data_IF_479385034736
#
_entry.id   IF_479385034736
#
_cell.length_a   1.000
_cell.length_b   1.000
_cell.length_c   1.000
_cell.angle_alpha   90.00
_cell.angle_beta   90.00
_cell.angle_gamma   90.00
#
_symmetry.space_group_name_H-M   'P 1'
#
loop_
_entity.id
_entity.type
_entity.pdbx_description
1 polymer ?
#
# COMPACT_ATOMS: atom_id res chain seq x y z
N UNK A 1 2.70 14.29 24.97
CA UNK A 1 2.14 13.90 26.03
C UNK A 1 2.07 12.63 26.35
N UNK A 2 2.94 12.52 27.61
CA UNK A 2 2.53 10.48 27.98
C UNK A 2 1.38 11.32 28.78
N UNK A 3 0.18 10.70 29.23
CA UNK A 3 -0.81 11.15 29.75
C UNK A 3 -0.25 9.43 30.69
N UNK A 4 -0.50 9.94 31.85
CA UNK A 4 -0.69 9.03 32.85
C UNK A 4 -1.35 8.99 33.78
N UNK A 5 -1.96 8.14 34.15
CA UNK A 5 -3.30 7.43 34.35
C UNK A 5 -3.06 6.91 36.46
N UNK A 6 -3.91 7.16 37.37
CA UNK A 6 -3.51 6.74 38.55
C UNK A 6 -4.79 5.27 38.89
N UNK A 7 -4.46 4.20 39.58
CA UNK A 7 -5.83 3.31 39.43
C UNK A 7 -5.16 2.63 40.21
N UNK A 8 -5.74 1.51 41.41
CA UNK A 8 -5.40 0.90 42.40
C UNK A 8 -3.94 1.16 42.91
N UNK A 9 -3.86 2.90 43.52
CA UNK A 9 -2.76 2.97 43.97
C UNK A 9 -1.43 3.16 42.91
N UNK A 10 -1.50 2.73 41.75
CA UNK A 10 -0.12 2.45 40.63
C UNK A 10 -0.38 3.73 39.39
N UNK A 11 0.60 4.59 39.72
CA UNK A 11 0.38 5.54 37.89
C UNK A 11 1.45 5.02 36.96
N UNK A 12 0.66 4.39 36.12
CA UNK A 12 1.66 4.17 34.72
C UNK A 12 0.60 4.77 33.49
N UNK A 13 1.33 4.94 32.58
CA UNK A 13 1.40 5.50 31.51
C UNK A 13 -0.12 4.57 30.22
N UNK A 14 -0.92 4.83 29.26
CA UNK A 14 -1.72 4.66 29.04
C UNK A 14 -1.42 3.27 28.15
N UNK A 15 0.46 3.21 27.60
CA UNK A 15 0.73 2.05 26.99
C UNK A 15 1.28 0.91 28.07
N UNK A 16 1.06 1.13 29.33
CA UNK A 16 1.28 0.19 30.37
C UNK A 16 0.27 -0.32 30.65
N UNK A 17 -0.73 0.62 31.22
CA UNK A 17 -2.07 -0.11 31.39
C UNK A 17 -2.38 -0.89 30.48
N UNK A 18 -2.37 -0.70 28.84
CA UNK A 18 -3.27 -1.21 27.80
C UNK A 18 -2.57 -2.80 27.73
N UNK A 19 -1.50 -2.63 28.35
CA UNK A 19 -0.33 -3.71 28.46
C UNK A 19 -0.95 -4.83 29.34
N UNK A 20 -0.96 -4.23 30.38
CA UNK A 20 -1.32 -4.66 31.87
C UNK A 20 -2.99 -5.68 31.67
N UNK A 21 -3.58 -4.61 31.13
CA UNK A 21 -5.01 -5.23 30.47
C UNK A 21 -4.78 -5.94 29.26
N UNK A 22 -3.95 -6.34 28.55
CA UNK A 22 -4.11 -7.27 27.69
C UNK A 22 -4.90 -6.16 26.36
N UNK A 23 -5.14 -5.25 26.50
CA UNK A 23 -5.43 -4.72 25.13
C UNK A 23 -4.52 -3.62 24.21
N UNK A 24 -4.94 -3.38 23.03
CA UNK A 24 -4.24 -2.38 22.45
C UNK A 24 -4.39 -0.89 22.65
N UNK A 25 -2.99 -0.41 22.42
CA UNK A 25 -2.81 1.59 23.17
C UNK A 25 -3.96 2.31 22.76
N UNK A 26 -4.26 1.85 21.54
CA UNK A 26 -5.84 2.47 21.01
C UNK A 26 -7.27 2.23 21.35
N UNK A 27 -7.00 0.91 21.76
CA UNK A 27 -8.42 0.61 22.33
C UNK A 27 -8.57 1.53 23.83
N UNK A 28 -7.38 0.79 24.48
CA UNK A 28 -7.46 1.57 26.02
C UNK A 28 -7.85 2.66 26.02
N UNK A 29 -7.02 3.73 24.85
CA UNK A 29 -6.82 5.41 24.78
C UNK A 29 -8.83 5.38 24.08
N UNK A 30 -9.16 4.55 23.47
CA UNK A 30 -10.67 5.16 22.94
C UNK A 30 -11.61 4.92 24.10
N UNK A 31 -11.52 3.62 24.82
CA UNK A 31 -12.29 3.72 26.35
C UNK A 31 -12.04 4.78 27.08
N UNK A 32 -10.67 5.62 27.31
CA UNK A 32 -11.06 6.33 28.29
C UNK A 32 -11.20 7.76 27.67
N UNK A 33 -11.39 7.89 26.51
CA UNK A 33 -12.13 9.25 25.61
C UNK A 33 -13.48 8.80 25.42
N UNK A 34 -14.49 7.93 26.14
CA UNK A 34 -15.61 8.01 26.46
C UNK A 34 -15.92 7.92 27.67
N UNK A 35 -15.31 8.16 28.50
CA UNK A 35 -15.34 8.09 30.16
C UNK A 35 -15.11 6.54 30.96
N UNK A 36 -15.15 5.64 30.01
CA UNK A 36 -14.85 4.24 30.78
C UNK A 36 -14.18 4.15 32.02
N UNK A 37 -14.84 4.12 33.22
CA UNK A 37 -14.49 3.94 34.72
C UNK A 37 -12.85 2.75 34.34
N UNK A 38 -12.02 2.21 34.68
CA UNK A 38 -10.98 1.90 34.99
C UNK A 38 -11.09 0.31 35.15
N UNK A 39 -12.00 0.41 36.38
CA UNK A 39 -12.40 -0.89 36.82
C UNK A 39 -13.41 -1.85 35.68
N UNK A 40 -14.01 -1.31 35.08
CA UNK A 40 -15.09 -2.07 33.75
C UNK A 40 -13.98 -2.03 32.47
N UNK A 41 -12.47 -1.23 32.12
CA UNK A 41 -11.63 -1.57 31.79
C UNK A 41 -11.23 -3.15 31.90
N UNK A 42 -10.43 -3.03 33.20
CA UNK A 42 -9.95 -4.21 33.85
C UNK A 42 -10.94 -5.21 33.95
N UNK A 43 -12.21 -5.71 33.78
CA UNK A 43 -13.21 -6.70 34.01
C UNK A 43 -13.28 -7.01 32.47
N UNK A 44 -13.46 -6.41 31.55
CA UNK A 44 -14.03 -6.19 30.14
C UNK A 44 -12.43 -6.43 29.22
N UNK A 45 -11.85 -6.64 29.39
CA UNK A 45 -10.51 -6.63 28.92
C UNK A 45 -9.58 -8.22 28.73
N UNK A 46 -10.27 -9.20 29.60
CA UNK A 46 -9.15 -10.43 29.29
C UNK A 46 -9.47 -10.88 27.89
N UNK A 47 -8.12 -10.85 27.55
CA UNK A 47 -8.24 -11.65 25.86
C UNK A 47 -7.50 -12.93 26.33
N UNK A 48 -7.59 -14.21 26.55
CA UNK A 48 -6.71 -15.13 26.58
C UNK A 48 -6.67 -15.56 25.24
N UNK A 49 -4.92 -15.51 25.01
CA UNK A 49 -3.97 -15.34 23.51
C UNK A 49 -4.38 -16.94 24.28
N UNK A 50 -4.87 -17.89 23.03
CA UNK A 50 -4.06 -19.18 22.42
C UNK A 50 -3.63 -18.89 21.20
N UNK A 51 -2.54 -19.66 21.18
CA UNK A 51 -1.24 -19.62 19.70
C UNK A 51 -2.51 -19.11 18.50
N UNK A 52 -1.49 -18.37 17.19
CA UNK A 52 -2.32 -18.50 16.63
C UNK A 52 -3.72 -17.80 15.94
N UNK A 53 -4.05 -17.07 15.90
CA UNK A 53 -5.13 -16.01 15.73
C UNK A 53 -6.65 -15.95 16.40
N UNK A 54 -6.80 -16.80 17.32
CA UNK A 54 -8.38 -16.90 17.65
C UNK A 54 -8.36 -15.95 19.10
N UNK A 55 -8.83 -14.51 19.07
CA UNK A 55 -9.08 -13.91 20.38
C UNK A 55 -10.20 -14.58 20.80
N UNK A 56 -10.30 -15.30 22.09
CA UNK A 56 -11.53 -15.59 22.42
C UNK A 56 -12.06 -14.15 23.65
N UNK A 57 -13.74 -14.06 23.08
CA UNK A 57 -14.42 -13.26 24.37
C UNK A 57 -14.93 -13.97 25.23
N UNK A 58 -14.83 -13.61 26.49
CA UNK A 58 -14.78 -13.57 27.83
C UNK A 58 -16.61 -13.18 27.84
N UNK A 59 -17.67 -14.02 28.42
CA UNK A 59 -18.97 -13.42 28.72
C UNK A 59 -19.97 -14.52 29.49
N UNK A 60 -20.23 -14.29 30.18
CA UNK A 60 -21.06 -15.78 31.00
C UNK A 60 -20.37 -16.49 32.13
N UNK A 61 -19.06 -16.34 31.83
CA UNK A 61 -18.40 -17.56 31.70
C UNK A 61 -18.02 -18.31 31.31
N UNK A 62 -18.14 -18.24 30.10
CA UNK A 62 -17.92 -19.19 28.60
C UNK A 62 -17.07 -17.20 27.94
N UNK A 63 -15.59 -18.57 26.77
CA UNK A 63 -15.12 -17.93 26.22
C UNK A 63 -15.06 -18.25 24.77
N UNK A 64 -15.82 -17.54 24.02
CA UNK A 64 -16.21 -18.48 22.76
C UNK A 64 -15.39 -17.28 21.66
N UNK A 65 -15.02 -17.20 20.21
CA UNK A 65 -14.78 -16.56 19.53
C UNK A 65 -15.75 -15.40 19.09
N UNK A 66 -15.54 -14.28 18.17
CA UNK A 66 -16.35 -13.57 17.71
C UNK A 66 -17.28 -13.76 16.39
N UNK A 67 -17.04 -14.83 16.52
CA UNK A 67 -17.88 -15.78 14.98
C UNK A 67 -18.53 -16.51 15.70
N UNK A 68 -18.50 -17.40 16.98
CA UNK A 68 -19.03 -18.44 17.91
C UNK A 68 -20.69 -17.36 18.32
N UNK A 69 -19.95 -16.38 19.07
CA UNK A 69 -20.82 -15.28 19.80
C UNK A 69 -21.68 -14.32 18.29
N UNK A 70 -21.55 -14.38 17.40
CA UNK A 70 -21.97 -13.62 16.29
C UNK A 70 -23.33 -14.87 15.99
N UNK A 71 -22.67 -15.82 16.07
CA UNK A 71 -24.14 -17.18 15.82
C UNK A 71 -24.86 -17.44 16.62
N UNK A 72 -24.75 -17.33 17.79
CA UNK A 72 -25.45 -17.52 19.13
C UNK A 72 -26.34 -16.68 19.52
N UNK A 73 -25.55 -15.36 18.84
CA UNK A 73 -27.06 -14.20 19.09
C UNK A 73 -27.68 -13.70 18.32
N UNK A 74 -27.56 -14.66 17.22
CA UNK A 74 -28.19 -14.57 15.55
C UNK A 74 -27.80 -13.45 14.34
N UNK A 75 -26.83 -13.08 15.27
CA UNK A 75 -25.99 -11.62 14.44
C UNK A 75 -25.14 -11.82 13.28
N UNK A 76 -25.30 -11.34 12.23
CA UNK A 76 -24.03 -11.54 11.32
C UNK A 76 -22.56 -11.13 11.95
N UNK A 77 -21.59 -11.90 11.89
CA UNK A 77 -20.03 -11.77 12.07
C UNK A 77 -20.12 -10.27 11.42
N UNK A 78 -20.33 -9.59 10.60
CA UNK A 78 -19.67 -8.12 10.71
C UNK A 78 -20.19 -7.35 11.57
N UNK A 79 -21.76 -7.16 11.76
CA UNK A 79 -22.67 -6.32 12.75
C UNK A 79 -22.22 -6.79 14.27
N UNK A 80 -21.96 -7.86 14.49
CA UNK A 80 -20.91 -8.16 15.88
C UNK A 80 -19.53 -7.47 15.97
N UNK A 81 -18.67 -7.95 15.21
CA UNK A 81 -17.48 -7.56 14.90
C UNK A 81 -17.15 -5.66 14.78
N UNK A 82 -18.54 -5.08 14.05
CA UNK A 82 -18.35 -3.55 14.07
C UNK A 82 -19.02 -3.29 15.90
N UNK A 83 -19.98 -3.77 15.96
CA UNK A 83 -20.28 -3.05 17.51
C UNK A 83 -19.68 -3.66 18.46
N UNK A 84 -18.64 -4.70 18.17
CA UNK A 84 -17.80 -5.16 19.27
C UNK A 84 -16.08 -4.04 19.46
N UNK A 85 -15.75 -3.70 18.03
CA UNK A 85 -14.89 -2.75 17.95
C UNK A 85 -15.53 -1.36 17.82
N UNK A 86 -16.62 -0.83 17.93
CA UNK A 86 -17.18 0.47 18.34
C UNK A 86 -17.13 0.15 20.03
N UNK A 87 -16.92 -0.41 20.71
CA UNK A 87 -16.54 -0.65 21.86
C UNK A 87 -17.73 -1.24 23.06
N UNK A 88 -19.29 -1.89 22.08
CA UNK A 88 -20.49 -2.53 22.54
C UNK A 88 -19.57 -4.02 23.52
N UNK A 89 -20.10 -3.87 24.81
CA UNK A 89 -20.35 -4.54 25.45
C UNK A 89 -20.94 -6.05 24.84
N UNK A 90 -21.01 -6.90 25.34
CA UNK A 90 -21.39 -8.39 24.48
C UNK A 90 -22.51 -8.36 25.00
N UNK A 91 -23.05 -8.17 26.36
CA UNK A 91 -24.50 -8.10 26.93
C UNK A 91 -25.12 -6.86 26.27
N UNK A 92 -24.96 -5.52 25.65
CA UNK A 92 -25.46 -4.51 24.83
C UNK A 92 -25.58 -5.15 23.40
N UNK A 93 -24.59 -6.30 22.99
CA UNK A 93 -24.62 -6.71 22.02
C UNK A 93 -25.83 -8.29 21.72
N UNK A 94 -26.36 -8.67 22.99
CA UNK A 94 -27.17 -9.87 22.70
C UNK A 94 -28.19 -9.04 23.16
N UNK A 95 -28.82 -8.02 23.72
CA UNK A 95 -29.76 -6.89 23.91
C UNK A 95 -30.60 -6.53 23.21
N UNK A 96 -29.50 -6.17 21.93
CA UNK A 96 -29.86 -5.04 20.82
C UNK A 96 -29.40 -6.17 18.98
N UNK A 97 -30.72 -6.65 19.11
CA UNK A 97 -30.90 -7.50 17.93
C UNK A 97 -30.10 -6.76 16.59
N UNK A 98 -29.91 -7.47 15.42
CA UNK A 98 -29.62 -6.17 14.31
C UNK A 98 -31.14 -5.93 13.96
N UNK A 99 -31.40 -4.99 14.29
CA UNK A 99 -32.82 -4.12 13.71
C UNK A 99 -32.10 -3.73 12.11
N UNK A 100 -33.02 -4.79 10.90
CA UNK A 100 -33.05 -4.60 10.12
C UNK A 100 -33.21 -3.10 9.66
N UNK A 101 -32.05 -2.34 9.22
CA UNK A 101 -32.60 -0.63 8.44
C UNK A 101 -33.11 -0.76 8.05
N UNK A 102 -34.13 0.02 8.96
CA UNK A 102 -35.77 0.30 9.02
C UNK A 102 -36.12 1.00 7.19
N UNK A 103 -36.40 0.03 6.53
CA UNK A 103 -36.01 0.69 5.04
C UNK A 103 -36.95 1.85 4.54
N UNK A 104 -36.56 3.06 4.25
CA UNK A 104 -36.56 4.46 4.83
C UNK A 104 -37.93 4.05 3.82
N UNK A 105 -39.27 4.15 3.38
CA UNK A 105 -40.26 3.74 2.83
C UNK A 105 -40.27 5.49 1.80
N UNK A 106 -40.51 5.50 0.88
CA UNK A 106 -41.07 6.88 0.24
C UNK A 106 -42.67 6.73 -0.28
N UNK A 107 -43.27 7.75 0.14
CA UNK A 107 -44.52 7.44 -0.33
C UNK A 107 -44.70 8.55 -1.22
N UNK A 108 -45.48 7.95 -2.39
CA UNK A 108 -45.57 8.91 -4.01
C UNK A 108 -46.26 8.13 -4.73
N UNK A 109 -47.62 8.76 -5.36
CA UNK A 109 -48.80 8.53 -6.13
C UNK A 109 -49.95 7.40 -5.28
N UNK A 110 -49.42 7.57 -3.66
CA UNK A 110 -50.69 6.53 -3.05
C UNK A 110 -49.58 5.38 -2.59
N UNK A 111 -48.59 4.82 -3.35
CA UNK A 111 -47.73 3.98 -3.12
C UNK A 111 -46.14 4.14 -1.80
N UNK A 112 -46.06 3.38 -1.13
CA UNK A 112 -44.73 3.34 0.11
C UNK A 112 -44.42 2.81 -0.65
N UNK A 113 -43.19 2.72 -1.13
CA UNK A 113 -41.97 1.55 -1.46
C UNK A 113 -40.47 2.21 -0.85
N UNK A 114 -39.62 1.25 -1.02
CA UNK A 114 -38.21 1.74 -0.69
C UNK A 114 -37.24 2.25 -2.15
N UNK A 115 -36.29 2.58 -1.60
CA UNK A 115 -35.53 3.70 -2.56
C UNK A 115 -35.07 2.43 -4.24
N UNK A 116 -34.57 1.50 -3.49
CA UNK A 116 -34.68 0.57 -4.57
C UNK A 116 -35.67 0.13 -5.46
N UNK A 117 -36.76 -0.03 -4.84
CA UNK A 117 -38.31 -0.48 -5.84
C UNK A 117 -38.33 1.01 -6.72
N UNK A 118 -38.20 2.28 -6.01
CA UNK A 118 -38.56 3.18 -6.89
C UNK A 118 -37.34 3.37 -8.12
N UNK A 119 -36.39 2.98 -7.40
CA UNK A 119 -35.09 2.89 -8.85
C UNK A 119 -35.56 2.03 -9.81
N UNK A 120 -36.14 0.85 -9.30
CA UNK A 120 -36.89 -0.06 -10.24
C UNK A 120 -38.55 0.35 -11.50
N UNK A 121 -39.16 0.99 -10.48
CA UNK A 121 -39.94 1.13 -10.95
C UNK A 121 -40.17 2.44 -11.72
N UNK A 122 -38.71 3.49 -11.64
CA UNK A 122 -38.83 4.16 -12.55
C UNK A 122 -37.63 4.02 -13.29
N UNK A 123 -36.62 3.14 -13.84
CA UNK A 123 -35.82 2.17 -14.54
C UNK A 123 -34.60 3.02 -14.56
N UNK A 124 -34.42 3.04 -13.32
CA UNK A 124 -33.11 4.40 -12.55
C UNK A 124 -32.04 3.31 -11.53
N UNK A 125 -30.61 3.25 -12.04
CA UNK A 125 -29.83 2.98 -10.80
C UNK A 125 -30.23 3.26 -9.47
N UNK A 126 -30.23 2.01 -8.40
CA UNK A 126 -30.24 2.89 -7.20
C UNK A 126 -29.34 3.93 -6.74
N UNK A 127 -27.88 3.98 -7.19
CA UNK A 127 -26.85 5.12 -6.80
C UNK A 127 -27.53 6.24 -7.34
N UNK A 128 -28.23 6.58 -9.02
CA UNK A 128 -28.73 7.66 -9.52
C UNK A 128 -29.90 8.27 -8.78
N UNK A 129 -31.23 6.95 -8.47
CA UNK A 129 -31.70 7.47 -7.70
C UNK A 129 -31.97 8.19 -6.33
N UNK A 130 -30.88 7.22 -5.44
CA UNK A 130 -30.73 8.25 -4.11
C UNK A 130 -29.76 9.15 -4.51
N UNK A 131 -28.53 9.46 -5.19
CA UNK A 131 -28.08 10.51 -5.38
C UNK A 131 -28.99 12.10 -5.80
N UNK A 132 -30.16 11.75 -6.62
CA UNK A 132 -31.21 12.56 -7.08
C UNK A 132 -31.80 13.14 -5.92
N UNK A 133 -32.33 12.23 -4.83
CA UNK A 133 -33.15 12.30 -3.68
C UNK A 133 -32.19 13.48 -2.57
N UNK A 134 -30.81 12.83 -2.63
CA UNK A 134 -30.29 13.73 -1.89
C UNK A 134 -29.79 15.32 -2.32
N UNK A 135 -29.70 15.26 -3.41
CA UNK A 135 -29.76 16.41 -4.39
C UNK A 135 -31.12 17.15 -4.10
N UNK A 136 -31.97 16.87 -3.03
CA UNK A 136 -33.19 17.38 -3.16
C UNK A 136 -33.94 17.15 -3.85
N UNK A 137 -34.01 16.26 -5.10
CA UNK A 137 -35.54 16.37 -5.88
C UNK A 137 -36.74 15.73 -5.95
N UNK A 138 -37.77 16.28 -6.17
CA UNK A 138 -39.06 15.61 -5.84
C UNK A 138 -38.90 14.08 -6.72
N UNK A 139 -39.89 13.49 -6.44
CA UNK A 139 -40.15 12.46 -6.93
C UNK A 139 -40.62 12.41 -8.18
N UNK A 140 -42.00 13.41 -8.61
CA UNK A 140 -42.34 13.91 -10.14
C UNK A 140 -41.09 14.33 -10.70
N UNK A 141 -40.66 15.20 -10.29
CA UNK A 141 -38.78 15.37 -10.90
C UNK A 141 -38.35 14.55 -11.00
N UNK A 142 -37.97 13.03 -10.34
CA UNK A 142 -37.40 12.27 -10.48
C UNK A 142 -37.56 11.05 -11.34
N UNK A 143 -38.90 10.95 -11.40
CA UNK A 143 -39.98 10.63 -12.91
C UNK A 143 -39.88 10.95 -14.09
N UNK A 144 -40.22 12.41 -14.11
CA UNK A 144 -40.11 12.82 -15.38
C UNK A 144 -38.32 13.08 -16.00
N UNK A 145 -37.80 12.88 -14.98
CA UNK A 145 -36.41 13.20 -15.53
C UNK A 145 -35.83 11.89 -15.36
N UNK A 146 -36.47 10.63 -14.95
CA UNK A 146 -36.23 9.44 -15.36
C UNK A 146 -35.58 8.84 -16.44
N UNK A 147 -34.24 9.57 -17.07
CA UNK A 147 -33.90 9.19 -18.41
C UNK A 147 -33.29 7.49 -18.31
N UNK A 148 -33.89 6.74 -18.43
CA UNK A 148 -33.06 5.46 -18.70
C UNK A 148 -31.78 5.52 -18.97
N UNK A 149 -30.93 4.96 -17.78
CA UNK A 149 -29.81 4.69 -18.71
C UNK A 149 -29.74 3.29 -19.01
N UNK A 150 -29.93 3.06 -20.29
CA UNK A 150 -29.24 1.83 -20.97
C UNK A 150 -29.46 2.24 -22.57
N UNK A 151 -28.25 2.97 -23.33
CA UNK A 151 -28.16 2.97 -24.96
C UNK A 151 -28.66 4.31 -25.35
N UNK A 152 -27.68 5.48 -25.22
CA UNK A 152 -27.27 6.32 -26.53
C UNK A 152 -28.53 7.78 -26.44
N UNK A 153 -28.43 9.20 -26.04
CA UNK A 153 -29.12 10.16 -26.44
C UNK A 153 -29.96 9.87 -27.92
N UNK A 154 -30.77 9.82 -28.00
CA UNK A 154 -31.31 10.04 -29.15
C UNK A 154 -31.21 11.53 -30.09
N UNK A 155 -30.33 11.32 -31.26
CA UNK A 155 -30.18 12.39 -31.87
C UNK A 155 -31.18 12.51 -33.28
N UNK A 156 -32.04 13.31 -33.46
CA UNK A 156 -32.47 13.86 -34.94
C UNK A 156 -31.80 14.41 -35.91
N UNK A 157 -32.00 14.13 -36.92
CA UNK A 157 -31.39 14.72 -38.26
C UNK A 157 -32.00 14.32 -39.26
N UNK A 158 -32.08 14.86 -40.29
CA UNK A 158 -33.32 14.57 -41.45
C UNK A 158 -34.34 13.92 -41.45
N UNK A 159 -35.27 14.11 -40.25
CA UNK A 159 -36.33 13.49 -39.81
C UNK A 159 -36.40 11.96 -39.63
N UNK A 160 -34.63 11.84 -39.15
CA UNK A 160 -35.16 10.12 -38.31
C UNK A 160 -34.25 10.93 -36.38
N UNK A 161 -34.93 9.93 -36.07
CA UNK A 161 -34.32 10.16 -34.74
C UNK A 161 -33.77 8.46 -33.69
N UNK A 162 -32.78 8.51 -33.86
CA UNK A 162 -31.67 7.31 -34.06
C UNK A 162 -30.59 7.82 -32.40
N UNK A 163 -30.17 6.77 -31.95
CA UNK A 163 -28.72 6.48 -31.60
C UNK A 163 -27.98 6.91 -31.86
N UNK A 164 -26.49 7.40 -31.11
CA UNK A 164 -25.30 7.66 -31.36
C UNK A 164 -24.93 6.57 -32.30
N UNK A 165 -24.81 5.29 -31.46
CA UNK A 165 -24.21 4.07 -32.67
C UNK A 165 -24.75 4.22 -33.78
N UNK A 166 -26.36 4.10 -34.15
CA UNK A 166 -26.72 3.78 -35.46
C UNK A 166 -26.62 5.26 -36.21
N UNK A 167 -26.20 6.22 -35.80
CA UNK A 167 -25.56 7.45 -36.78
C UNK A 167 -24.31 7.14 -36.92
N UNK A 168 -23.66 6.55 -36.20
CA UNK A 168 -21.98 6.19 -36.47
C UNK A 168 -21.86 5.08 -37.65
N UNK A 169 -22.95 3.76 -37.44
CA UNK A 169 -22.84 2.85 -38.62
C UNK A 169 -23.43 3.40 -39.92
N UNK A 170 -24.08 4.46 -39.93
CA UNK A 170 -24.85 4.68 -41.26
C UNK A 170 -24.21 5.99 -41.90
N UNK A 171 -23.18 6.56 -40.89
CA UNK A 171 -21.98 7.66 -41.34
C UNK A 171 -20.78 6.86 -41.75
N UNK A 172 -20.44 5.64 -41.56
CA UNK A 172 -19.55 5.01 -41.75
C UNK A 172 -18.24 5.33 -40.72
N UNK A 173 -18.47 5.99 -39.58
CA UNK A 173 -17.87 6.06 -38.48
C UNK A 173 -17.72 5.50 -36.93
N UNK A 174 -16.88 5.01 -36.44
CA UNK A 174 -16.69 4.68 -34.75
C UNK A 174 -17.45 5.38 -34.61
N UNK A 175 -18.12 4.22 -32.92
CA UNK A 175 -18.85 5.30 -32.04
C UNK A 175 -18.29 6.33 -31.23
N UNK A 176 -17.88 5.99 -31.01
CA UNK A 176 -17.04 7.41 -30.21
C UNK A 176 -16.09 8.15 -30.91
N UNK A 177 -16.00 8.02 -32.37
CA UNK A 177 -15.55 9.49 -32.95
C UNK A 177 -16.71 10.29 -33.17
N UNK A 178 -18.02 9.64 -33.83
CA UNK A 178 -19.39 10.10 -33.89
C UNK A 178 -19.82 10.93 -32.82
N UNK A 179 -19.66 10.30 -31.44
CA UNK A 179 -20.21 10.71 -29.97
C UNK A 179 -19.08 12.19 -29.48
N UNK A 180 -17.85 11.94 -29.74
CA UNK A 180 -16.83 12.99 -29.84
C UNK A 180 -16.87 13.88 -30.24
N UNK A 181 -17.74 14.18 -31.48
CA UNK A 181 -17.58 15.03 -32.96
C UNK A 181 -19.05 15.70 -32.29
N UNK A 182 -19.88 14.99 -32.46
CA UNK A 182 -21.67 15.47 -31.65
C UNK A 182 -21.35 16.20 -30.23
N UNK A 183 -20.38 15.62 -29.42
CA UNK A 183 -20.55 16.61 -28.23
C UNK A 183 -19.63 17.97 -27.85
N UNK A 184 -18.36 17.85 -29.11
CA UNK A 184 -17.62 18.75 -29.71
C UNK A 184 -18.90 20.13 -30.10
N UNK A 185 -20.03 19.66 -30.62
CA UNK A 185 -20.72 21.01 -31.29
C UNK A 185 -20.63 20.92 -32.86
N UNK A 186 -19.96 19.52 -33.67
CA UNK A 186 -20.43 19.29 -34.78
C UNK A 186 -21.75 19.53 -35.29
N UNK A 187 -22.06 19.82 -36.64
CA UNK A 187 -23.26 20.56 -37.11
C UNK A 187 -23.21 18.82 -37.40
N UNK A 188 -24.62 18.18 -37.47
CA UNK A 188 -24.71 16.74 -38.31
C UNK A 188 -24.48 16.48 -39.70
N UNK A 189 -24.17 17.30 -40.23
CA UNK A 189 -24.07 17.54 -41.96
C UNK A 189 -22.49 17.63 -42.13
N UNK A 190 -22.00 18.05 -41.00
CA UNK A 190 -20.17 17.74 -41.31
C UNK A 190 -19.84 16.72 -40.65
N UNK A 191 -20.73 16.04 -39.81
CA UNK A 191 -20.39 14.69 -39.59
C UNK A 191 -20.23 14.08 -40.42
N UNK A 192 -21.50 13.64 -41.33
CA UNK A 192 -21.76 13.16 -42.21
C UNK A 192 -20.45 13.33 -43.60
N UNK A 193 -20.32 14.42 -43.46
CA UNK A 193 -19.44 14.52 -44.61
C UNK A 193 -17.54 14.01 -44.36
N UNK A 194 -17.50 14.30 -43.48
CA UNK A 194 -16.19 14.33 -42.53
C UNK A 194 -15.87 12.26 -42.29
N UNK A 195 -15.13 11.76 -43.39
CA UNK A 195 -14.91 10.34 -42.59
C UNK A 195 -13.85 9.98 -41.88
N UNK A 196 -14.28 9.11 -40.94
CA UNK A 196 -13.06 8.81 -39.52
C UNK A 196 -11.22 8.35 -40.79
N UNK A 197 -10.76 9.77 -40.35
CA UNK A 197 -9.51 9.49 -41.27
C UNK A 197 -8.73 8.73 -39.97
N UNK A 198 -8.23 7.42 -39.88
CA UNK A 198 -7.56 6.56 -38.99
C UNK A 198 -6.52 7.19 -38.24
N UNK A 199 -6.71 7.77 -36.89
CA UNK A 199 -5.73 8.07 -36.25
C UNK A 199 -5.77 10.09 -35.94
N UNK A 200 -6.18 10.62 -35.52
CA UNK A 200 -5.38 11.96 -34.99
C UNK A 200 -4.39 11.45 -33.99
N UNK A 201 -3.39 11.10 -34.83
CA UNK A 201 -2.25 11.97 -34.51
C UNK A 201 -1.48 12.79 -35.88
N UNK A 202 -1.70 13.75 -34.59
CA UNK A 202 -0.84 14.87 -35.20
C UNK A 202 0.01 14.61 -36.23
N UNK A 203 0.17 15.29 -37.12
CA UNK A 203 1.28 14.58 -38.56
C UNK A 203 2.89 14.60 -38.05
N UNK A 204 3.27 13.61 -38.09
CA UNK A 204 4.71 13.67 -36.91
C UNK A 204 5.14 14.71 -37.66
N UNK A 205 6.01 15.39 -36.45
CA UNK A 205 6.76 16.86 -37.15
C UNK A 205 7.76 16.10 -37.79
N UNK A 206 7.94 16.72 -39.30
CA UNK A 206 9.31 16.46 -39.87
C UNK A 206 9.85 16.58 -39.56
N UNK A 207 11.08 15.85 -39.41
CA UNK A 207 12.76 16.56 -39.46
C UNK A 207 13.58 16.55 -40.70
N UNK A 208 13.80 17.63 -40.97
CA UNK A 208 14.65 17.57 -41.70
C UNK A 208 16.23 17.50 -41.73
N UNK A 209 16.93 17.26 -42.58
CA UNK A 209 18.33 16.37 -42.46
C UNK A 209 18.99 15.44 -43.67
N UNK A 210 20.20 16.40 -44.51
CA UNK A 210 20.66 15.73 -45.43
C UNK A 210 19.85 15.59 -46.38
N UNK A 211 18.44 16.55 -46.71
CA UNK A 211 17.49 16.88 -48.32
C UNK A 211 16.40 15.80 -47.42
N UNK A 212 16.43 15.20 -46.96
CA UNK A 212 15.17 14.45 -46.82
C UNK A 212 14.18 14.99 -45.40
N UNK A 213 12.92 14.96 -45.34
CA UNK A 213 12.19 15.52 -44.34
C UNK A 213 11.69 13.85 -44.01
N UNK A 214 11.86 13.32 -42.86
CA UNK A 214 11.39 12.32 -42.01
C UNK A 214 10.74 12.22 -40.86
N UNK A 215 9.88 11.35 -40.22
CA UNK A 215 9.52 11.56 -39.47
C UNK A 215 10.46 11.09 -37.97
N UNK A 216 10.25 11.46 -36.58
CA UNK A 216 11.50 10.91 -35.74
C UNK A 216 11.22 9.45 -35.80
N UNK A 217 10.24 8.62 -35.88
CA UNK A 217 10.94 7.48 -36.01
C UNK A 217 11.42 7.03 -36.91
N UNK A 218 11.28 7.41 -38.32
CA UNK A 218 11.80 7.14 -39.52
C UNK A 218 13.30 7.05 -39.06
N UNK A 219 13.88 8.43 -38.69
CA UNK A 219 15.18 8.77 -38.68
C UNK A 219 15.69 7.94 -37.46
N UNK A 220 15.20 7.71 -36.35
CA UNK A 220 15.37 6.82 -35.36
C UNK A 220 15.86 5.07 -35.88
N UNK A 221 14.88 4.62 -36.67
CA UNK A 221 15.50 3.34 -37.60
C UNK A 221 16.60 3.49 -38.73
N UNK A 222 16.31 4.77 -39.75
CA UNK A 222 17.33 4.88 -40.58
C UNK A 222 19.29 5.06 -39.71
N UNK A 223 18.69 5.36 -38.03
CA UNK A 223 20.05 5.48 -37.83
C UNK A 223 20.25 4.59 -36.36
N UNK A 224 19.75 3.59 -36.84
CA UNK A 224 19.52 2.13 -35.96
C UNK A 224 19.58 2.45 -34.70
N UNK A 225 18.87 3.51 -34.19
CA UNK A 225 18.32 4.21 -32.45
C UNK A 225 17.01 3.62 -32.01
N UNK A 226 17.02 3.04 -30.69
CA UNK A 226 15.44 3.29 -30.35
C UNK A 226 15.05 4.97 -30.51
N UNK A 227 13.47 4.26 -30.85
CA UNK A 227 12.35 5.81 -30.78
C UNK A 227 12.66 6.81 -29.58
N UNK A 228 13.08 5.83 -28.27
CA UNK A 228 13.09 6.69 -26.83
C UNK A 228 14.33 7.64 -26.72
N UNK A 229 15.26 6.96 -27.77
CA UNK A 229 16.82 7.49 -27.72
C UNK A 229 17.16 8.76 -27.98
N UNK A 230 16.40 8.55 -29.50
CA UNK A 230 16.45 9.54 -30.63
C UNK A 230 15.31 10.78 -30.08
N UNK A 231 14.34 10.64 -29.62
CA UNK A 231 14.18 11.32 -29.14
C UNK A 231 13.70 12.28 -27.93
N UNK A 232 14.83 11.40 -27.22
CA UNK A 232 15.38 12.35 -25.98
C UNK A 232 16.82 13.19 -26.05
N UNK A 233 17.62 12.75 -27.20
CA UNK A 233 18.67 13.32 -28.05
C UNK A 233 18.06 14.88 -28.65
N UNK A 234 16.72 14.48 -28.95
CA UNK A 234 16.64 15.54 -29.98
C UNK A 234 16.02 16.58 -29.22
N UNK A 235 15.03 16.49 -28.22
CA UNK A 235 14.65 17.03 -26.77
C UNK A 235 15.58 17.92 -26.20
N UNK A 236 16.86 17.31 -26.28
CA UNK A 236 17.94 17.72 -25.32
C UNK A 236 19.05 18.71 -26.27
N UNK A 237 17.92 19.16 -27.85
CA UNK A 237 18.87 20.38 -28.47
C UNK A 237 19.86 19.23 -29.12
N UNK A 238 20.29 18.70 -29.42
CA UNK A 238 21.50 17.49 -30.62
C UNK A 238 21.10 17.98 -31.88
N UNK A 239 21.97 18.43 -32.39
CA UNK A 239 22.15 18.28 -33.96
C UNK A 239 21.61 16.92 -34.32
N UNK A 240 21.09 16.93 -35.65
CA UNK A 240 20.91 15.80 -36.75
C UNK A 240 22.42 15.06 -36.78
N UNK A 241 23.10 15.43 -37.27
CA UNK A 241 24.96 15.22 -37.04
C UNK A 241 25.31 14.51 -36.12
N UNK A 242 25.36 15.02 -35.04
CA UNK A 242 25.48 14.50 -33.86
C UNK A 242 24.84 13.08 -33.25
N UNK A 243 23.37 13.75 -33.76
CA UNK A 243 22.52 12.10 -33.03
C UNK A 243 23.00 10.66 -34.30
N UNK A 244 23.29 10.99 -35.17
CA UNK A 244 23.44 10.19 -36.04
C UNK A 244 25.26 9.40 -35.75
N UNK A 245 26.07 10.51 -35.77
CA UNK A 245 27.55 10.39 -35.39
C UNK A 245 27.64 9.40 -34.18
N UNK A 246 26.92 9.46 -32.88
CA UNK A 246 26.68 9.03 -32.21
C UNK A 246 25.39 7.68 -31.96
N UNK A 247 25.78 7.17 -32.99
CA UNK A 247 24.90 6.17 -32.99
C UNK A 247 25.45 4.86 -33.20
N UNK A 248 26.76 5.17 -33.67
CA UNK A 248 27.57 4.42 -34.30
C UNK A 248 28.36 3.32 -32.93
N UNK A 249 28.42 4.35 -31.49
CA UNK A 249 28.60 3.62 -30.63
C UNK A 249 27.99 3.17 -30.09
N UNK A 250 27.76 1.48 -30.61
CA UNK A 250 26.23 1.13 -29.66
C UNK A 250 26.75 0.46 -28.29
N UNK A 251 26.65 0.68 -27.35
CA UNK A 251 26.41 0.13 -26.00
C UNK A 251 27.01 1.55 -24.82
N UNK A 252 26.33 2.18 -24.52
CA UNK A 252 25.73 3.03 -23.11
C UNK A 252 25.07 2.24 -22.08
N UNK A 253 26.10 1.71 -21.92
CA UNK A 253 26.03 1.03 -20.25
C UNK A 253 26.57 2.68 -19.49
N UNK A 254 26.34 3.34 -19.17
CA UNK A 254 26.54 4.38 -17.93
C UNK A 254 27.64 4.69 -18.61
N UNK A 255 28.57 5.80 -18.42
CA UNK A 255 29.90 6.00 -19.19
C UNK A 255 30.52 5.54 -17.46
N UNK A 256 31.93 5.07 -17.63
CA UNK A 256 32.14 4.68 -15.91
C UNK A 256 32.18 5.74 -15.52
N UNK A 257 32.09 6.12 -14.68
CA UNK A 257 33.10 7.45 -13.76
C UNK A 257 34.15 7.32 -13.69
N UNK A 258 35.04 7.45 -14.24
CA UNK A 258 36.78 7.47 -13.93
C UNK A 258 37.16 7.68 -13.00
N UNK A 259 38.12 7.89 -12.47
CA UNK A 259 38.74 7.75 -10.89
C UNK A 259 40.49 7.77 -11.44
N UNK A 260 40.82 8.93 -11.04
CA UNK A 260 42.36 9.23 -10.91
C UNK A 260 43.17 9.16 -10.09
N UNK A 261 43.77 8.00 -10.16
CA UNK A 261 44.98 7.65 -8.73
C UNK A 261 46.32 7.21 -9.52
N UNK A 262 47.11 7.49 -8.61
CA UNK A 262 48.94 7.50 -9.07
C UNK A 262 48.90 7.46 -10.65
N UNK A 263 48.47 8.60 -11.40
CA UNK A 263 48.59 9.08 -12.87
C UNK A 263 48.00 8.06 -13.71
N UNK A 264 47.72 7.28 -12.80
CA UNK A 264 46.33 6.68 -14.05
C UNK A 264 44.85 7.11 -13.66
N UNK A 265 44.29 6.97 -14.71
CA UNK A 265 42.61 7.06 -14.90
C UNK A 265 41.68 6.24 -15.10
N UNK A 266 41.18 4.97 -14.36
CA UNK A 266 40.95 4.03 -14.62
C UNK A 266 38.85 3.93 -14.26
N UNK A 267 38.08 3.07 -14.94
CA UNK A 267 36.92 2.68 -14.28
C UNK A 267 37.08 1.98 -12.79
N UNK A 268 36.27 1.89 -12.65
CA UNK A 268 35.47 1.46 -10.67
C UNK A 268 35.35 0.35 -10.99
N UNK A 269 35.25 -0.18 -12.52
CA UNK A 269 35.86 -1.97 -12.29
C UNK A 269 36.95 -2.32 -12.69
N UNK A 270 38.26 -1.84 -13.32
CA UNK A 270 39.68 -1.98 -13.49
C UNK A 270 40.47 -1.34 -11.93
N UNK A 271 39.58 -0.51 -11.18
CA UNK A 271 40.29 -0.20 -10.06
C UNK A 271 40.45 -1.50 -8.75
N UNK A 272 38.88 -1.47 -8.64
CA UNK A 272 38.55 -3.17 -8.08
C UNK A 272 39.16 -4.42 -8.60
N UNK A 273 39.74 -4.61 -10.25
CA UNK A 273 40.55 -5.63 -10.02
C UNK A 273 41.59 -6.10 -9.96
N UNK A 274 42.75 -4.52 -10.30
CA UNK A 274 43.79 -4.04 -9.75
C UNK A 274 44.37 -4.10 -8.52
N UNK A 275 42.85 -3.51 -7.36
CA UNK A 275 43.42 -4.33 -6.15
C UNK A 275 42.67 -5.52 -5.45
N UNK A 276 42.54 -6.24 -6.45
CA UNK A 276 42.23 -7.49 -5.98
C UNK A 276 40.66 -7.70 -5.10
N UNK A 277 39.28 -6.21 -5.21
CA UNK A 277 38.79 -6.46 -4.86
C UNK A 277 37.16 -6.32 -5.63
N UNK A 278 36.03 -6.63 -4.92
CA UNK A 278 34.62 -6.46 -5.99
C UNK A 278 34.34 -5.64 -6.49
N UNK A 279 33.69 -5.66 -7.64
CA UNK A 279 33.16 -4.09 -7.68
C UNK A 279 32.44 -3.31 -7.06
N UNK A 280 31.34 -4.16 -6.44
CA UNK A 280 30.67 -3.25 -5.39
C UNK A 280 31.45 -2.82 -3.91
N UNK A 281 32.43 -3.66 -3.28
CA UNK A 281 33.20 -3.19 -2.75
C UNK A 281 33.96 -2.10 -2.74
N UNK A 282 34.73 -2.16 -3.84
CA UNK A 282 35.68 -0.88 -4.25
C UNK A 282 34.88 0.47 -3.98
N UNK A 283 33.45 0.17 -4.91
CA UNK A 283 32.42 1.23 -4.98
C UNK A 283 31.86 1.74 -3.65
N UNK A 284 31.70 1.32 -3.13
CA UNK A 284 31.42 1.25 -1.64
C UNK A 284 32.03 2.52 -1.13
N UNK A 285 33.21 1.67 -0.65
CA UNK A 285 34.53 2.10 -0.36
C UNK A 285 35.16 3.37 -0.91
N UNK A 286 35.00 3.80 -2.26
CA UNK A 286 35.40 5.07 -2.50
C UNK A 286 33.87 6.06 -2.35
N UNK A 287 32.37 5.84 -2.96
CA UNK A 287 31.72 6.71 -2.24
C UNK A 287 31.44 7.03 -1.00
N UNK A 288 31.82 6.02 -0.20
CA UNK A 288 31.93 6.04 0.85
C UNK A 288 33.15 7.53 1.60
N UNK A 289 33.92 7.97 0.70
CA UNK A 289 34.89 8.76 1.24
C UNK A 289 35.92 8.56 1.44
N UNK A 290 36.36 6.83 1.42
CA UNK A 290 37.48 6.44 1.67
C UNK A 290 38.74 7.00 0.85
N UNK A 291 40.39 7.59 1.21
CA UNK A 291 40.91 7.65 0.31
C UNK A 291 41.50 6.23 -0.63
N UNK A 292 41.88 6.59 -1.32
CA UNK A 292 42.38 5.79 -2.53
C UNK A 292 43.36 4.91 -1.89
N UNK A 293 44.65 5.47 -1.51
CA UNK A 293 45.64 4.90 -0.47
C UNK A 293 45.31 3.23 0.50
N UNK A 294 44.48 3.85 0.98
CA UNK A 294 43.40 2.88 1.95
C UNK A 294 42.58 2.39 1.36
N UNK A 295 42.02 2.25 0.23
CA UNK A 295 41.33 1.41 -0.23
C UNK A 295 42.47 0.38 -1.34
N UNK A 296 43.00 0.57 -1.44
CA UNK A 296 44.60 -0.55 -1.95
C UNK A 296 45.13 -1.24 -1.04
N UNK A 297 45.60 -0.35 0.26
CA UNK A 297 46.09 -1.27 1.55
C UNK A 297 44.92 -2.06 2.11
N UNK A 298 43.83 -1.91 1.91
CA UNK A 298 42.90 -3.17 2.79
C UNK A 298 42.19 -4.09 1.28
N UNK A 299 42.40 -5.43 1.89
CA UNK A 299 42.17 -6.34 1.12
C UNK A 299 40.97 -6.76 1.57
N UNK A 300 39.50 -7.31 0.28
CA UNK A 300 38.60 -8.06 1.02
C UNK A 300 38.45 -9.20 1.71
N UNK A 301 38.40 -8.57 2.82
CA UNK A 301 37.69 -9.86 3.79
C UNK A 301 36.72 -10.50 3.00
N UNK A 302 37.58 -12.07 2.71
CA UNK A 302 36.18 -13.30 2.17
C UNK A 302 35.18 -13.03 3.38
N UNK A 303 33.82 -12.65 2.36
CA UNK A 303 32.16 -13.02 2.19
C UNK A 303 32.48 -13.22 3.54
N UNK A 304 32.32 -12.48 4.88
CA UNK A 304 32.01 -12.74 6.62
C UNK A 304 31.89 -12.06 7.20
N UNK A 305 31.91 -10.76 7.07
CA UNK A 305 31.43 -9.42 7.82
C UNK A 305 29.99 -9.64 8.33
N UNK A 306 29.85 -10.77 8.82
CA UNK A 306 28.74 -10.65 10.06
C UNK A 306 30.16 -9.83 11.24
N UNK A 307 29.65 -8.63 11.93
CA UNK A 307 30.01 -8.27 12.83
C UNK A 307 30.65 -9.11 13.46
N UNK A 308 31.45 -9.35 14.77
CA UNK A 308 32.27 -10.46 15.22
C UNK A 308 31.66 -10.68 16.32
N UNK A 309 30.96 -12.17 16.77
CA UNK A 309 29.60 -11.86 17.84
C UNK A 309 30.66 -11.52 18.73
N UNK A 310 29.99 -10.26 19.53
CA UNK A 310 30.36 -9.67 20.70
C UNK A 310 30.71 -11.26 21.73
N UNK A 311 31.43 -11.33 22.16
CA UNK A 311 32.43 -12.68 23.20
C UNK A 311 31.87 -12.73 24.28
N UNK A 312 30.99 -13.37 24.57
CA UNK A 312 30.22 -13.34 26.55
C UNK A 312 31.62 -13.77 27.20
N UNK A 313 32.00 -13.48 28.42
CA UNK A 313 33.38 -13.79 29.50
C UNK A 313 32.43 -14.51 30.69
N UNK A 314 32.29 -15.70 30.79
CA UNK A 314 32.49 -16.45 32.16
C UNK A 314 33.38 -17.49 32.45
N UNK A 315 33.32 -17.96 33.50
CA UNK A 315 33.84 -18.72 34.13
C UNK A 315 35.56 -18.80 33.89
N UNK A 316 36.18 -17.80 33.62
CA UNK A 316 37.36 -17.79 32.46
C UNK A 316 37.26 -17.88 31.19
N UNK A 317 36.44 -18.72 30.45
CA UNK A 317 36.36 -18.87 29.43
C UNK A 317 35.60 -17.55 28.45
N UNK A 318 35.91 -16.87 27.62
CA UNK A 318 35.50 -16.12 26.58
C UNK A 318 34.98 -16.57 25.31
N UNK A 319 33.85 -16.71 25.27
CA UNK A 319 33.36 -17.85 24.01
C UNK A 319 31.50 -16.93 23.23
N UNK A 320 31.13 -17.07 21.94
CA UNK A 320 30.17 -16.66 21.51
C UNK A 320 29.04 -16.75 21.94
N UNK A 321 27.69 -16.41 21.94
CA UNK A 321 26.65 -16.23 22.11
C UNK A 321 25.90 -17.76 21.83
N UNK A 322 26.25 -18.10 20.84
CA UNK A 322 25.64 -19.36 20.11
C UNK A 322 26.87 -20.82 21.17
N UNK A 323 28.10 -20.48 21.07
CA UNK A 323 28.88 -21.74 21.93
C UNK A 323 28.22 -21.50 23.36
N UNK A 324 27.98 -20.33 24.29
CA UNK A 324 27.20 -20.72 25.24
C UNK A 324 25.74 -21.17 25.24
N UNK A 325 25.38 -20.69 24.17
CA UNK A 325 23.51 -21.58 24.09
C UNK A 325 23.54 -23.25 24.13
N UNK A 326 25.08 -23.69 23.18
CA UNK A 326 25.50 -25.04 23.04
C UNK A 326 25.81 -25.72 24.03
N UNK A 327 26.93 -25.23 25.00
CA UNK A 327 27.22 -25.80 26.48
C UNK A 327 26.07 -25.86 27.26
N UNK A 328 25.13 -24.71 27.33
CA UNK A 328 24.09 -24.84 28.03
C UNK A 328 22.75 -25.46 27.54
N UNK A 329 22.82 -26.04 26.95
CA UNK A 329 21.88 -27.03 26.14
C UNK A 329 20.68 -25.58 25.73
N UNK A 330 20.56 -24.81 25.66
CA UNK A 330 19.70 -23.50 24.75
C UNK A 330 19.48 -23.30 23.66
N UNK A 331 18.66 -22.93 23.01
CA UNK A 331 18.74 -22.28 21.67
C UNK A 331 19.21 -20.99 21.89
N UNK A 332 20.14 -20.60 20.32
CA UNK A 332 20.94 -19.40 20.62
C UNK A 332 20.01 -18.21 20.80
N UNK A 333 18.52 -18.08 20.34
CA UNK A 333 17.65 -16.94 20.95
C UNK A 333 17.40 -16.58 22.25
N UNK A 334 17.26 -17.94 23.18
CA UNK A 334 16.97 -18.54 24.07
C UNK A 334 17.85 -17.25 24.83
N UNK A 335 19.19 -17.87 24.96
CA UNK A 335 20.38 -17.70 25.51
C UNK A 335 20.58 -15.72 25.29
N UNK A 336 20.61 -15.81 23.68
CA UNK A 336 20.59 -14.44 23.52
C UNK A 336 19.35 -13.49 24.44
N UNK A 337 18.06 -14.20 24.66
CA UNK A 337 17.54 -12.95 25.19
C UNK A 337 17.24 -13.09 26.37
N UNK A 338 17.92 -13.90 26.98
CA UNK A 338 17.84 -14.02 28.71
C UNK A 338 19.37 -13.18 28.86
N UNK A 339 20.33 -13.45 28.06
CA UNK A 339 21.75 -12.24 28.23
C UNK A 339 21.13 -10.94 28.19
N UNK A 340 20.49 -10.58 27.20
CA UNK A 340 20.49 -9.02 26.93
C UNK A 340 18.91 -8.64 27.58
N UNK A 341 18.20 -9.34 28.48
CA UNK A 341 17.38 -9.33 29.29
C UNK A 341 17.71 -8.46 30.19
N UNK A 342 19.61 -8.84 31.00
CA UNK A 342 19.76 -8.95 31.84
C UNK A 342 19.89 -10.18 33.04
N UNK A 343 19.84 -10.95 32.64
CA UNK A 343 20.03 -12.33 33.48
C UNK A 343 21.73 -12.18 33.48
N UNK A 344 22.05 -12.96 34.82
CA UNK A 344 23.86 -13.42 35.25
C UNK A 344 23.82 -15.07 34.20
N UNK A 345 25.05 -15.14 34.01
CA UNK A 345 25.31 -16.11 33.22
C UNK A 345 25.30 -17.62 34.24
N UNK A 346 25.03 -17.35 35.35
CA UNK A 346 25.00 -18.49 36.41
C UNK A 346 23.37 -18.43 36.56
N UNK A 347 22.80 -17.61 36.15
CA UNK A 347 21.12 -17.39 36.27
C UNK A 347 20.66 -18.52 35.05
N UNK A 348 21.36 -18.45 33.79
CA UNK A 348 20.72 -18.70 32.73
C UNK A 348 21.46 -20.34 32.76
N UNK A 349 22.57 -20.83 32.97
CA UNK A 349 22.95 -21.90 33.38
C UNK A 349 22.34 -22.62 34.54
N UNK A 350 21.80 -22.31 35.09
CA UNK A 350 20.63 -23.02 36.02
C UNK A 350 19.07 -23.12 35.49
N UNK A 351 18.85 -22.90 34.41
CA UNK A 351 17.52 -22.76 34.13
C UNK A 351 17.31 -23.45 32.54
N UNK A 352 18.04 -24.73 32.20
CA UNK A 352 17.95 -25.33 31.03
C UNK A 352 16.86 -26.47 31.32
N UNK A 353 16.40 -27.17 30.22
CA UNK A 353 14.80 -26.79 29.82
C UNK A 353 13.47 -27.54 30.20
N UNK A 354 12.44 -26.92 30.56
CA UNK A 354 11.31 -27.33 30.99
C UNK A 354 10.36 -26.03 31.51
N UNK A 355 10.83 -25.43 32.25
CA UNK A 355 9.34 -24.27 32.58
C UNK A 355 9.98 -23.26 31.84
N UNK A 356 7.97 -22.99 31.41
CA UNK A 356 7.62 -21.43 30.97
C UNK A 356 7.42 -20.73 32.43
N UNK A 357 8.81 -20.33 32.89
CA UNK A 357 8.91 -19.60 33.86
C UNK A 357 8.76 -17.75 33.42
N UNK A 358 7.54 -17.53 33.69
CA UNK A 358 6.90 -16.21 33.53
C UNK A 358 7.59 -14.99 34.62
N UNK A 359 8.83 -14.63 34.48
CA UNK A 359 9.62 -13.36 35.22
C UNK A 359 9.22 -12.24 34.71
N UNK A 360 8.48 -11.71 35.08
CA UNK A 360 8.32 -10.26 35.20
C UNK A 360 9.46 -9.47 35.86
N UNK A 361 10.72 -8.79 35.09
CA UNK A 361 11.96 -7.87 35.35
C UNK A 361 11.22 -6.61 35.18
N UNK A 362 10.94 -5.93 36.06
CA UNK A 362 10.99 -4.05 36.05
C UNK A 362 12.36 -3.54 35.31
N UNK A 363 12.30 -3.15 34.33
CA UNK A 363 13.44 -2.02 33.52
C UNK A 363 13.19 -0.82 34.04
N UNK A 364 14.26 -1.04 34.73
CA UNK A 364 14.77 0.49 35.49
C UNK A 364 15.21 1.30 34.14
N UNK A 365 14.39 2.30 34.13
CA UNK A 365 14.81 3.63 33.14
C UNK A 365 16.33 3.74 33.85
N UNK A 366 17.06 4.20 33.02
CA UNK A 366 18.40 5.07 33.29
C UNK A 366 17.66 6.83 33.21
N UNK A 367 18.23 6.97 34.32
CA UNK A 367 18.11 8.26 34.23
C UNK A 367 18.14 9.71 32.83
#
# INVERSE_FOLDING_TARGET
MNHLITYKGKTKCISDWAKEFGLSRSTFRGRLARDWPMERIESEAIHVRMGREQKLIGYKGQYKTMREWAEEFGLNYDTFRRRFRSGWSIKEIESTPAVARAQKLISYKGKKQNASEWAKEFGLSFETFYGRRELGWSMERIESEAVQYSRCKLITYKGKTQSSKQWAEEFGLDENTFRYRYRSGWPMKRIESTPATSGNRQPSKLIKYKGKSQSSKQWAEEFGLKLCTFNYRYRQGWSMKEIEKESVNGKHGRDPRLITYKGKTQSSKQWAEEFGLDKNTFRYRYRSGWPMKRIESTPAAASGNRQPSKLIKYKGKSQSSKQWAEEFGLDENTFRYRYWSGWSMEEIEKTSPGEKNTYQKTRKCRQ
#
